data_IF_316278243359
#
_entry.id   IF_316278243359
#
_cell.length_a   1.000
_cell.length_b   1.000
_cell.length_c   1.000
_cell.angle_alpha   90.00
_cell.angle_beta   90.00
_cell.angle_gamma   90.00
#
_symmetry.space_group_name_H-M   'P 1'
#
loop_
_entity.id
_entity.type
_entity.pdbx_description
1 polymer ?
#
# COMPACT_ATOMS: atom_id res chain seq x y z
N UNK A 1 3.72 61.39 15.35
CA UNK A 1 4.37 60.55 15.86
C UNK A 1 3.72 59.35 15.43
N UNK A 2 3.75 58.96 14.35
CA UNK A 2 3.68 57.37 13.92
C UNK A 2 3.87 56.26 14.01
N UNK A 3 3.33 55.19 14.64
CA UNK A 3 3.75 53.93 15.46
C UNK A 3 4.66 53.47 14.30
N UNK A 4 5.53 52.78 14.29
CA UNK A 4 6.36 51.67 13.37
C UNK A 4 5.96 50.23 13.87
N UNK A 5 5.07 50.07 13.08
CA UNK A 5 4.45 48.49 13.80
C UNK A 5 5.96 47.53 13.20
N UNK A 6 6.34 47.13 14.48
CA UNK A 6 7.50 46.31 14.11
C UNK A 6 7.33 44.55 13.41
N UNK A 7 7.94 44.92 12.26
CA UNK A 7 7.17 43.75 11.61
C UNK A 7 8.40 42.09 11.80
N UNK A 8 9.26 42.50 13.15
CA UNK A 8 10.33 41.66 13.45
C UNK A 8 9.52 40.55 13.78
N UNK A 9 7.91 40.40 14.85
CA UNK A 9 7.46 39.44 15.40
C UNK A 9 7.01 38.53 14.44
N UNK A 10 6.36 38.33 13.60
CA UNK A 10 6.30 37.24 12.72
C UNK A 10 6.44 36.71 11.84
N UNK A 11 8.07 35.99 11.98
CA UNK A 11 8.84 34.99 11.37
C UNK A 11 8.80 33.79 12.43
N UNK A 12 8.71 33.63 14.10
CA UNK A 12 8.56 33.05 14.96
C UNK A 12 8.26 31.51 14.73
N UNK A 13 7.39 31.17 13.81
CA UNK A 13 6.73 30.09 13.82
C UNK A 13 7.46 28.85 12.34
N UNK A 14 8.49 29.43 11.80
CA UNK A 14 9.13 28.69 10.71
C UNK A 14 10.05 27.66 11.49
N UNK A 15 9.74 26.59 10.92
CA UNK A 15 10.74 25.70 11.42
C UNK A 15 12.02 25.36 9.90
N UNK A 16 13.39 25.31 10.34
CA UNK A 16 14.05 25.53 9.53
C UNK A 16 14.61 23.54 9.65
N UNK A 17 14.70 22.69 8.83
CA UNK A 17 15.60 21.51 8.74
C UNK A 17 16.72 21.27 8.04
N UNK A 18 18.10 20.86 8.39
CA UNK A 18 18.88 21.09 7.47
C UNK A 18 19.35 19.52 7.10
N UNK A 19 19.93 19.27 5.95
CA UNK A 19 19.69 17.73 5.82
C UNK A 19 21.89 17.96 4.87
N UNK A 20 22.61 16.75 5.17
CA UNK A 20 23.69 16.77 4.23
C UNK A 20 23.40 16.18 2.76
N UNK A 21 21.88 15.41 2.66
CA UNK A 21 21.68 14.79 1.91
C UNK A 21 20.00 14.88 1.23
N UNK A 22 19.15 15.25 0.23
CA UNK A 22 17.95 15.55 0.22
C UNK A 22 17.28 14.79 -1.19
N UNK A 23 16.43 13.98 -1.00
CA UNK A 23 15.68 12.97 -2.06
C UNK A 23 14.46 14.30 -1.72
N UNK A 24 14.25 14.24 -3.03
CA UNK A 24 13.20 15.51 -3.18
C UNK A 24 11.34 14.44 -4.21
N UNK A 25 11.76 13.34 -3.84
CA UNK A 25 11.03 11.98 -4.66
C UNK A 25 11.48 12.12 -6.01
N UNK A 26 12.37 12.69 -6.30
CA UNK A 26 12.57 12.30 -7.70
C UNK A 26 14.28 12.39 -8.34
N UNK A 27 15.12 13.22 -7.52
CA UNK A 27 16.69 13.65 -7.63
C UNK A 27 16.98 13.39 -6.10
N UNK A 28 18.30 13.12 -5.46
CA UNK A 28 18.72 12.93 -4.43
C UNK A 28 19.84 14.26 -4.71
N UNK A 29 19.86 15.12 -4.08
CA UNK A 29 20.36 16.66 -3.98
C UNK A 29 21.48 16.73 -2.46
N UNK A 30 22.53 17.31 -3.14
CA UNK A 30 23.87 17.68 -1.64
C UNK A 30 23.10 18.62 -0.62
N UNK A 31 23.52 19.08 0.34
CA UNK A 31 23.12 20.04 1.51
C UNK A 31 22.31 21.17 1.10
N UNK A 32 21.13 20.80 2.33
CA UNK A 32 20.16 21.60 1.60
C UNK A 32 19.01 21.71 2.88
N UNK A 33 18.58 23.17 3.05
CA UNK A 33 17.53 23.32 4.25
C UNK A 33 16.41 23.64 3.55
N UNK A 34 15.35 23.16 4.32
CA UNK A 34 13.94 22.91 4.41
C UNK A 34 13.28 23.70 4.95
N UNK A 35 13.07 25.14 4.74
CA UNK A 35 11.81 25.63 5.03
C UNK A 35 10.33 25.55 5.57
N UNK A 36 9.98 25.27 6.71
CA UNK A 36 8.12 24.38 7.13
C UNK A 36 7.67 25.46 7.71
N UNK A 37 6.37 26.16 7.35
CA UNK A 37 5.87 27.25 7.64
C UNK A 37 4.52 26.37 7.91
N UNK A 38 3.55 26.77 9.20
CA UNK A 38 2.50 25.60 9.08
C UNK A 38 2.08 24.79 8.89
N UNK A 39 2.94 23.98 8.90
CA UNK A 39 2.69 22.21 8.36
C UNK A 39 3.18 22.21 6.50
N UNK A 40 3.58 23.72 6.15
CA UNK A 40 3.89 24.07 4.88
C UNK A 40 5.03 23.70 4.60
N UNK A 41 5.88 22.90 3.28
CA UNK A 41 7.07 23.58 2.76
C UNK A 41 6.99 24.77 2.03
N UNK A 42 7.89 26.01 2.70
CA UNK A 42 7.74 27.40 1.98
C UNK A 42 8.99 27.44 1.11
N UNK A 43 9.73 26.69 1.58
CA UNK A 43 11.12 26.94 0.63
C UNK A 43 12.56 25.75 0.65
N UNK A 44 13.06 25.07 -0.23
CA UNK A 44 13.74 24.31 -0.55
C UNK A 44 15.18 25.20 -1.27
N UNK A 45 16.61 24.74 -0.07
CA UNK A 45 17.59 26.22 -0.57
C UNK A 45 18.72 25.12 -0.69
N UNK A 46 20.11 25.37 -0.94
CA UNK A 46 21.21 25.09 -0.86
C UNK A 46 21.76 25.67 0.46
N UNK A 47 22.01 24.43 1.18
CA UNK A 47 22.56 24.66 2.62
C UNK A 47 24.26 25.26 2.49
N UNK A 48 24.30 26.17 3.23
CA UNK A 48 26.43 26.09 3.63
C UNK A 48 26.32 25.90 4.74
N UNK A 49 26.76 24.76 5.64
CA UNK A 49 26.85 24.63 7.22
C UNK A 49 26.87 23.18 7.68
N UNK A 50 27.21 23.24 8.86
CA UNK A 50 26.78 21.65 9.60
C UNK A 50 25.35 21.56 9.46
N UNK A 51 24.89 20.26 9.10
CA UNK A 51 23.19 19.64 8.80
C UNK A 51 22.78 19.04 9.63
N UNK A 52 21.80 19.12 10.49
CA UNK A 52 21.33 18.35 11.64
C UNK A 52 20.76 17.10 11.26
N UNK A 53 20.45 16.69 10.01
CA UNK A 53 20.73 15.30 10.06
C UNK A 53 21.08 14.87 8.36
N UNK A 54 21.47 13.65 8.21
CA UNK A 54 22.18 12.93 6.79
C UNK A 54 21.73 12.94 5.93
N UNK A 55 20.08 12.47 5.84
CA UNK A 55 18.86 12.44 4.84
C UNK A 55 18.15 13.02 5.08
N UNK A 56 17.36 13.68 4.51
CA UNK A 56 15.93 14.44 4.21
C UNK A 56 15.15 13.91 3.06
N UNK A 57 13.95 13.17 3.25
CA UNK A 57 13.29 12.69 1.58
C UNK A 57 11.52 13.05 2.32
N UNK A 58 10.74 12.85 1.42
CA UNK A 58 9.20 12.72 2.11
C UNK A 58 9.29 11.02 2.64
N UNK A 59 8.32 10.73 3.42
CA UNK A 59 8.00 10.04 3.55
C UNK A 59 7.18 9.22 3.14
N UNK A 60 7.54 7.55 3.89
CA UNK A 60 6.98 6.42 2.34
C UNK A 60 5.76 6.90 2.78
N UNK A 61 4.69 5.77 1.45
CA UNK A 61 3.78 6.00 0.88
C UNK A 61 3.40 4.24 1.23
N UNK A 62 2.49 3.70 1.70
CA UNK A 62 2.76 1.70 1.90
C UNK A 62 1.02 1.72 1.23
N UNK A 63 0.72 1.22 0.25
CA UNK A 63 -0.74 0.83 -0.41
C UNK A 63 -1.09 -0.19 0.39
N UNK A 64 -0.19 -0.73 1.04
CA UNK A 64 -0.78 -2.38 1.11
C UNK A 64 -0.25 -2.71 2.57
N UNK A 65 -1.51 -2.22 3.84
CA UNK A 65 -0.76 -2.45 5.21
C UNK A 65 -2.23 -2.97 5.82
N UNK A 66 -2.45 -4.06 6.09
CA UNK A 66 -2.80 -5.51 6.30
C UNK A 66 -3.24 -5.07 8.15
N UNK A 67 -2.04 -4.47 9.06
CA UNK A 67 -1.79 -4.33 10.32
C UNK A 67 -0.43 -4.18 10.72
N UNK A 68 -0.24 -4.26 11.66
CA UNK A 68 1.35 -3.88 12.45
C UNK A 68 1.41 -4.83 14.03
N UNK A 69 2.02 -5.55 14.36
CA UNK A 69 1.97 -6.27 15.31
C UNK A 69 1.27 -6.56 16.17
N UNK A 70 0.29 -6.33 16.86
CA UNK A 70 -0.71 -6.48 17.57
C UNK A 70 -2.02 -6.04 17.30
N UNK A 71 -1.72 -4.70 16.09
CA UNK A 71 -3.36 -3.73 15.48
C UNK A 71 -3.37 -4.10 14.09
N UNK A 72 -4.51 -5.34 13.65
CA UNK A 72 -4.94 -5.17 12.04
C UNK A 72 -5.56 -4.05 12.16
N UNK A 73 -5.94 -3.85 10.79
CA UNK A 73 -6.67 -2.84 10.19
C UNK A 73 -8.62 -3.82 10.28
N UNK A 74 -8.63 -4.81 9.86
CA UNK A 74 -9.69 -5.41 10.40
C UNK A 74 -10.55 -5.53 11.65
N UNK A 75 -9.57 -5.23 12.71
CA UNK A 75 -9.81 -5.01 14.17
C UNK A 75 -10.69 -6.14 14.73
N UNK A 76 -10.72 -6.05 15.81
CA UNK A 76 -11.59 -6.91 16.51
C UNK A 76 -13.31 -7.30 16.33
N UNK A 77 -13.80 -8.10 16.01
CA UNK A 77 -15.23 -7.88 15.59
C UNK A 77 -15.85 -7.20 14.75
N UNK A 78 -16.20 -6.19 15.16
CA UNK A 78 -17.12 -5.06 13.71
C UNK A 78 -16.23 -4.61 13.28
N UNK A 79 -15.20 -4.53 13.17
CA UNK A 79 -14.12 -3.56 13.05
C UNK A 79 -13.31 -2.89 13.49
N UNK A 80 -12.18 -2.07 13.25
CA UNK A 80 -11.04 -1.34 13.86
C UNK A 80 -11.76 0.18 14.80
N UNK A 81 -11.23 0.20 15.86
CA UNK A 81 -11.70 1.26 16.81
C UNK A 81 -10.88 2.81 16.43
N UNK A 82 -11.61 3.77 16.63
CA UNK A 82 -10.71 5.01 16.52
C UNK A 82 -9.30 5.12 16.75
N UNK A 83 -8.96 4.28 18.43
CA UNK A 83 -7.95 4.30 19.04
C UNK A 83 -7.18 3.68 18.73
N UNK A 84 -7.66 2.17 18.43
CA UNK A 84 -6.35 1.18 17.39
C UNK A 84 -5.93 1.44 15.92
N UNK A 85 -7.08 2.24 14.81
CA UNK A 85 -6.32 2.76 13.91
C UNK A 85 -5.13 4.29 14.03
N UNK A 86 -5.28 4.88 15.16
CA UNK A 86 -4.50 5.87 15.67
C UNK A 86 -3.29 5.34 16.51
N UNK A 87 -3.56 4.12 17.32
CA UNK A 87 -2.32 3.91 17.38
C UNK A 87 -1.44 3.37 16.27
N UNK A 88 -1.76 2.48 15.25
CA UNK A 88 -1.08 2.07 14.14
C UNK A 88 -1.04 3.54 13.03
N UNK A 89 -1.67 4.57 13.08
CA UNK A 89 -0.50 5.56 12.35
C UNK A 89 0.52 5.99 13.02
N UNK A 90 0.41 5.69 14.49
CA UNK A 90 1.65 6.46 15.05
C UNK A 90 2.78 5.46 14.97
N UNK A 91 2.53 4.11 15.23
CA UNK A 91 3.58 3.44 15.08
C UNK A 91 4.29 3.07 13.39
N UNK A 92 3.49 3.83 12.35
CA UNK A 92 4.00 3.73 11.25
C UNK A 92 4.89 5.18 10.92
N UNK A 93 3.96 6.12 11.62
CA UNK A 93 4.55 7.06 11.46
C UNK A 93 6.19 7.11 12.03
N UNK A 94 6.21 6.83 13.09
CA UNK A 94 7.65 6.42 13.98
C UNK A 94 8.33 5.61 13.23
N UNK A 95 8.64 4.89 12.25
CA UNK A 95 9.01 4.30 11.45
C UNK A 95 9.17 4.48 9.71
N UNK A 96 8.53 6.09 9.57
CA UNK A 96 8.97 6.82 8.43
C UNK A 96 7.86 6.75 7.44
N UNK A 97 6.82 5.90 7.55
CA UNK A 97 5.37 6.03 6.77
C UNK A 97 3.88 6.87 7.16
N UNK A 98 4.54 7.93 5.98
CA UNK A 98 3.39 8.97 6.71
C UNK A 98 1.80 9.14 5.73
N UNK A 99 2.51 7.99 5.00
CA UNK A 99 0.76 8.34 4.64
C UNK A 99 0.83 6.45 4.10
N UNK A 100 -0.91 5.88 4.26
CA UNK A 100 -0.84 4.45 3.91
C UNK A 100 -2.51 4.01 3.42
N UNK A 101 -2.81 3.34 2.92
CA UNK A 101 -4.07 2.37 3.01
C UNK A 101 -3.87 1.17 4.16
N UNK A 102 -5.43 1.12 4.86
CA UNK A 102 -5.63 -0.08 5.48
C UNK A 102 -6.15 -0.72 4.06
N UNK A 103 -5.64 -1.91 4.09
CA UNK A 103 -6.05 -2.85 3.90
C UNK A 103 -6.54 -3.98 4.50
N UNK A 104 -7.84 -4.44 3.88
CA UNK A 104 -9.00 -5.14 4.25
C UNK A 104 -8.99 -6.53 3.27
N UNK A 105 -8.20 -7.55 3.81
CA UNK A 105 -8.28 -8.74 3.05
C UNK A 105 -10.01 -9.66 2.86
N UNK A 106 -9.88 -10.88 2.11
CA UNK A 106 -11.13 -11.60 1.25
C UNK A 106 -12.03 -11.75 2.68
N UNK A 107 -13.26 -11.87 3.30
CA UNK A 107 -14.10 -11.84 4.17
C UNK A 107 -15.30 -11.86 3.75
N UNK A 108 -16.56 -12.16 4.06
CA UNK A 108 -18.02 -12.10 3.80
C UNK A 108 -18.26 -10.74 2.66
N UNK A 109 -19.08 -9.81 2.06
CA UNK A 109 -19.23 -8.75 1.59
C UNK A 109 -19.53 -7.61 2.31
N UNK A 110 -20.56 -8.60 3.67
CA UNK A 110 -21.05 -7.47 4.81
C UNK A 110 -20.27 -6.67 6.00
N UNK A 111 -18.84 -7.73 6.17
CA UNK A 111 -17.72 -7.42 6.66
C UNK A 111 -16.92 -6.47 6.08
N UNK A 112 -16.84 -6.68 4.69
CA UNK A 112 -15.84 -5.67 3.89
C UNK A 112 -16.29 -4.51 4.01
N UNK A 113 -18.05 -4.23 3.98
CA UNK A 113 -18.47 -3.42 3.82
C UNK A 113 -18.62 -2.64 5.37
N UNK A 114 -18.71 -3.43 6.39
CA UNK A 114 -18.65 -2.77 7.56
C UNK A 114 -17.22 -2.27 8.71
N UNK A 115 -16.30 -3.01 7.91
CA UNK A 115 -14.79 -2.97 8.29
C UNK A 115 -14.47 -1.87 7.90
N UNK A 116 -14.85 -1.89 6.18
CA UNK A 116 -14.69 -0.45 5.51
C UNK A 116 -15.33 0.85 6.53
N UNK A 117 -16.23 0.49 6.61
CA UNK A 117 -17.54 2.09 7.27
C UNK A 117 -16.14 2.09 8.75
N UNK A 118 -15.84 1.34 9.42
CA UNK A 118 -15.14 1.57 10.68
C UNK A 118 -13.47 2.37 10.54
N UNK A 119 -13.13 1.83 9.25
CA UNK A 119 -11.67 2.80 9.11
C UNK A 119 -12.10 3.87 8.72
N UNK A 120 -13.16 4.52 7.77
CA UNK A 120 -13.46 5.30 7.48
C UNK A 120 -14.01 6.27 8.91
N UNK A 121 -14.73 5.71 9.84
CA UNK A 121 -15.57 6.47 10.69
C UNK A 121 -14.00 6.94 11.55
N UNK A 122 -13.32 5.80 11.89
CA UNK A 122 -11.82 6.02 12.87
C UNK A 122 -11.18 7.18 11.91
N UNK A 123 -11.12 7.38 10.79
CA UNK A 123 -9.78 7.97 10.19
C UNK A 123 -9.54 9.57 10.58
N UNK A 124 -10.65 10.15 11.08
CA UNK A 124 -10.05 11.54 11.72
C UNK A 124 -8.93 11.72 12.87
N UNK A 125 -8.71 10.50 13.74
CA UNK A 125 -7.49 9.97 14.40
C UNK A 125 -6.29 9.77 13.89
N UNK A 126 -6.32 9.11 12.80
CA UNK A 126 -5.31 8.46 11.79
C UNK A 126 -5.04 9.44 11.05
N UNK A 127 -4.50 10.51 10.41
CA UNK A 127 -4.19 11.63 9.75
C UNK A 127 -3.20 11.15 8.33
N UNK A 128 -2.57 9.49 8.88
CA UNK A 128 -1.80 9.16 7.76
C UNK A 128 -2.85 7.94 6.97
N UNK A 129 -3.72 7.46 7.55
CA UNK A 129 -4.30 6.17 6.76
C UNK A 129 -5.45 7.22 5.58
N UNK A 130 -5.10 6.86 4.42
CA UNK A 130 -5.73 7.80 2.95
C UNK A 130 -6.84 7.36 3.12
N UNK A 131 -7.39 6.05 3.03
CA UNK A 131 -8.57 5.20 2.51
C UNK A 131 -8.02 3.68 2.65
N UNK A 132 -9.16 2.66 2.51
CA UNK A 132 -9.22 1.38 2.09
C UNK A 132 -8.60 1.16 0.98
N UNK A 133 -7.77 0.07 0.99
CA UNK A 133 -7.72 -1.32 0.31
C UNK A 133 -8.05 -2.22 -0.26
N UNK A 134 -9.12 -2.78 -1.08
CA UNK A 134 -9.94 -4.03 -0.89
C UNK A 134 -8.78 -5.31 -0.96
N UNK A 135 -8.10 -5.97 -0.87
CA UNK A 135 -7.71 -7.30 -1.16
C UNK A 135 -8.52 -8.13 -1.27
N UNK A 136 -9.85 -8.24 -2.78
CA UNK A 136 -10.76 -9.52 -2.70
C UNK A 136 -11.72 -8.96 -2.01
N UNK A 137 -13.21 -9.16 -2.31
CA UNK A 137 -13.34 -11.10 -2.10
C UNK A 137 -12.79 -11.15 -3.80
N UNK A 138 -13.16 -10.78 -4.88
CA UNK A 138 -13.01 -10.80 -5.97
C UNK A 138 -11.56 -11.53 -6.61
N UNK A 139 -11.33 -12.48 -5.94
CA UNK A 139 -9.57 -12.93 -6.02
C UNK A 139 -9.82 -14.04 -7.68
N UNK A 140 -8.24 -13.91 -8.00
CA UNK A 140 -8.32 -15.75 -8.85
C UNK A 140 -7.90 -17.00 -8.55
N UNK A 141 -7.31 -17.39 -9.35
CA UNK A 141 -6.89 -18.74 -9.13
C UNK A 141 -5.77 -19.14 -8.15
N UNK A 142 -4.84 -17.86 -7.83
CA UNK A 142 -3.77 -17.98 -6.83
C UNK A 142 -4.03 -16.90 -5.69
N UNK A 143 -4.78 -17.90 -4.49
CA UNK A 143 -5.19 -17.55 -3.57
C UNK A 143 -4.18 -17.00 -2.23
N UNK A 144 -2.74 -17.97 -2.53
CA UNK A 144 -2.07 -17.91 -1.33
C UNK A 144 -2.63 -17.70 -0.08
N UNK A 145 -3.26 -16.85 1.24
CA UNK A 145 -3.35 -16.90 2.54
C UNK A 145 -4.71 -16.70 2.36
N UNK A 146 -5.50 -16.23 1.58
CA UNK A 146 -6.87 -16.37 1.23
C UNK A 146 -7.87 -17.44 1.49
N UNK A 147 -8.87 -16.82 2.29
CA UNK A 147 -9.94 -18.57 2.39
C UNK A 147 -10.64 -18.65 1.57
N UNK A 148 -10.38 -19.46 0.57
CA UNK A 148 -11.01 -19.84 -0.73
C UNK A 148 -12.33 -19.72 -0.41
N UNK A 149 -13.15 -20.34 0.87
CA UNK A 149 -14.06 -20.68 0.87
C UNK A 149 -15.47 -19.06 0.66
N UNK A 150 -14.55 -17.87 0.45
CA UNK A 150 -14.89 -16.38 1.04
C UNK A 150 -14.60 -15.91 -0.32
N UNK A 151 -13.84 -15.95 -1.56
CA UNK A 151 -13.89 -15.84 -2.54
C UNK A 151 -14.70 -15.96 -3.56
N UNK A 152 -15.05 -14.69 -4.08
CA UNK A 152 -16.50 -14.47 -4.92
C UNK A 152 -16.33 -14.78 -6.17
N UNK A 153 -17.00 -14.37 -7.09
CA UNK A 153 -16.85 -14.17 -8.47
C UNK A 153 -17.12 -12.04 -8.58
N UNK A 154 -16.55 -11.67 -9.88
CA UNK A 154 -16.55 -10.34 -9.96
C UNK A 154 -18.35 -9.99 -9.89
N UNK A 155 -18.75 -8.80 -8.93
CA UNK A 155 -19.88 -8.39 -8.92
C UNK A 155 -20.03 -6.90 -9.44
N UNK A 156 -20.62 -6.73 -10.47
CA UNK A 156 -20.51 -5.26 -10.91
C UNK A 156 -21.36 -4.54 -10.29
N UNK A 157 -22.15 -5.25 -9.31
CA UNK A 157 -23.09 -4.65 -8.06
C UNK A 157 -22.65 -3.62 -7.22
N UNK A 158 -21.32 -4.64 -6.46
CA UNK A 158 -20.77 -3.78 -5.95
C UNK A 158 -19.86 -2.88 -6.49
N UNK A 159 -19.17 -3.48 -7.49
CA UNK A 159 -18.14 -2.52 -8.56
C UNK A 159 -19.36 -1.17 -8.67
N UNK A 160 -20.46 -1.07 -8.79
CA UNK A 160 -21.64 0.20 -8.96
C UNK A 160 -21.59 1.21 -7.68
N UNK A 161 -20.93 0.29 -7.00
CA UNK A 161 -21.36 1.14 -5.41
C UNK A 161 -20.57 0.70 -4.56
N UNK A 162 -18.62 0.89 -4.87
CA UNK A 162 -18.18 0.29 -3.89
C UNK A 162 -18.55 0.93 -2.54
N UNK A 163 -17.47 0.48 -1.38
CA UNK A 163 -18.42 0.49 0.12
C UNK A 163 -17.13 2.49 -0.15
N UNK A 164 -17.67 3.51 0.50
CA UNK A 164 -17.15 4.66 0.45
C UNK A 164 -15.89 4.96 1.37
N UNK A 165 -15.15 5.47 0.72
CA UNK A 165 -13.56 5.42 1.81
C UNK A 165 -12.57 4.50 0.61
N UNK A 166 -12.86 3.42 -0.11
CA UNK A 166 -12.46 2.76 -1.31
C UNK A 166 -11.26 3.28 -2.14
N UNK A 167 -10.24 3.06 -2.10
CA UNK A 167 -9.47 3.79 -2.82
C UNK A 167 -8.80 2.60 -4.09
N UNK A 168 -8.13 1.49 -3.47
CA UNK A 168 -7.89 0.66 -4.29
C UNK A 168 -8.57 -0.83 -4.16
N UNK A 169 -8.66 -1.61 -5.06
CA UNK A 169 -8.87 -3.13 -5.26
C UNK A 169 -8.08 -3.44 -5.40
N UNK A 170 -7.81 -4.76 -5.23
CA UNK A 170 -7.23 -6.20 -5.92
C UNK A 170 -8.22 -7.23 -6.07
N UNK A 171 -8.04 -7.77 -7.59
CA UNK A 171 -9.25 -8.60 -8.29
C UNK A 171 -8.36 -8.76 -8.83
N UNK A 172 -8.96 -10.64 -9.29
CA UNK A 172 -8.71 -11.98 -10.43
C UNK A 172 -9.04 -11.28 -11.45
N UNK A 173 -8.20 -11.73 -12.76
CA UNK A 173 -8.11 -11.64 -13.90
C UNK A 173 -8.96 -12.44 -15.03
N UNK A 174 -8.95 -13.64 -14.27
CA UNK A 174 -9.39 -15.12 -15.22
C UNK A 174 -11.09 -14.78 -15.39
N UNK A 175 -11.67 -13.94 -14.57
CA UNK A 175 -13.56 -13.89 -14.71
C UNK A 175 -13.71 -13.19 -16.06
N UNK A 176 -14.63 -14.09 -16.75
CA UNK A 176 -15.48 -13.52 -17.97
C UNK A 176 -15.68 -11.82 -17.52
N UNK A 177 -16.03 -11.98 -16.34
CA UNK A 177 -17.12 -10.81 -16.01
C UNK A 177 -15.83 -10.11 -15.50
N UNK A 178 -14.43 -9.92 -15.17
CA UNK A 178 -13.62 -9.23 -14.18
C UNK A 178 -13.40 -7.94 -15.12
N UNK A 179 -13.17 -7.66 -16.99
CA UNK A 179 -13.02 -6.70 -17.58
C UNK A 179 -14.18 -5.78 -17.33
N UNK A 180 -15.93 -6.19 -17.20
CA UNK A 180 -16.83 -5.25 -17.07
C UNK A 180 -16.59 -4.67 -15.22
N UNK A 181 -16.51 -5.43 -14.60
CA UNK A 181 -16.32 -5.12 -12.88
C UNK A 181 -15.00 -3.73 -12.82
N UNK A 182 -13.91 -4.17 -13.27
CA UNK A 182 -12.77 -3.08 -13.48
C UNK A 182 -12.92 -1.68 -14.13
N UNK A 183 -13.47 -2.18 -15.03
CA UNK A 183 -14.14 -0.79 -16.21
C UNK A 183 -15.21 0.32 -14.98
N UNK A 184 -16.46 -0.56 -14.07
CA UNK A 184 -16.87 0.34 -13.79
C UNK A 184 -16.29 0.83 -12.05
N UNK A 185 -15.53 -0.15 -11.67
CA UNK A 185 -14.52 0.96 -10.45
C UNK A 185 -13.69 1.52 -11.20
N UNK A 186 -12.66 1.42 -12.44
CA UNK A 186 -11.78 2.54 -12.73
C UNK A 186 -13.13 3.81 -13.12
N UNK A 187 -13.97 3.59 -13.33
CA UNK A 187 -14.72 4.64 -13.75
C UNK A 187 -15.29 6.08 -12.48
N UNK A 188 -15.14 4.94 -11.11
CA UNK A 188 -15.52 5.67 -9.63
C UNK A 188 -14.27 6.28 -9.37
N UNK A 189 -13.23 6.43 -9.85
CA UNK A 189 -11.82 6.99 -9.61
C UNK A 189 -10.99 5.58 -8.76
N UNK A 190 -11.81 4.48 -8.56
CA UNK A 190 -10.80 3.65 -8.06
C UNK A 190 -10.10 3.13 -8.63
N UNK A 191 -8.59 3.11 -8.06
CA UNK A 191 -7.40 1.86 -8.81
C UNK A 191 -7.53 0.55 -8.69
N UNK A 192 -7.42 -0.26 -9.83
CA UNK A 192 -7.15 -0.94 -9.88
C UNK A 192 -6.64 -2.00 -9.77
N UNK A 193 -6.37 -3.19 -9.21
CA UNK A 193 -4.83 -4.19 -9.25
C UNK A 193 -5.09 -5.55 -9.37
N UNK A 194 -4.41 -5.87 -10.19
CA UNK A 194 -4.92 -7.15 -10.33
C UNK A 194 -3.81 -8.21 -9.59
N UNK A 195 -3.95 -8.68 -8.88
CA UNK A 195 -3.67 -9.80 -8.02
C UNK A 195 -3.74 -11.15 -7.75
N UNK A 196 -3.75 -12.34 -7.05
CA UNK A 196 -4.10 -13.68 -7.09
C UNK A 196 -4.65 -14.13 -8.38
N UNK A 197 -3.73 -14.16 -9.34
CA UNK A 197 -4.45 -13.95 -10.08
C UNK A 197 -3.24 -15.34 -11.35
N UNK A 198 -3.91 -16.07 -12.52
CA UNK A 198 -3.19 -16.06 -13.45
C UNK A 198 -3.39 -16.23 -14.90
N UNK A 199 -3.82 -15.07 -15.12
CA UNK A 199 -4.49 -14.61 -16.87
C UNK A 199 -3.74 -15.13 -17.73
N UNK A 200 -4.16 -15.81 -18.91
CA UNK A 200 -3.94 -15.64 -20.08
C UNK A 200 -3.13 -14.08 -20.51
N UNK A 201 -2.73 -13.92 -21.50
CA UNK A 201 -2.22 -13.07 -22.37
C UNK A 201 -3.48 -12.36 -22.65
N UNK A 202 -4.35 -13.20 -23.13
CA UNK A 202 -5.92 -11.97 -23.52
C UNK A 202 -6.88 -11.49 -22.43
N UNK A 203 -6.76 -12.41 -21.20
CA UNK A 203 -7.86 -12.08 -20.57
C UNK A 203 -6.60 -10.56 -19.39
N UNK A 204 -5.35 -10.46 -19.54
CA UNK A 204 -4.60 -9.48 -19.40
C UNK A 204 -4.91 -8.01 -19.88
N UNK A 205 -4.75 -8.46 -21.45
CA UNK A 205 -5.30 -7.46 -22.55
C UNK A 205 -6.47 -6.95 -22.18
N UNK A 206 -7.82 -7.25 -21.72
CA UNK A 206 -8.80 -7.09 -21.37
C UNK A 206 -9.28 -6.22 -19.91
N UNK A 207 -8.05 -6.51 -19.05
CA UNK A 207 -8.51 -6.27 -17.95
C UNK A 207 -8.08 -5.14 -18.04
N UNK A 208 -6.45 -4.60 -18.70
CA UNK A 208 -6.02 -3.70 -18.73
C UNK A 208 -6.17 -2.47 -19.58
N UNK A 209 -6.84 -3.13 -20.82
CA UNK A 209 -8.16 -2.07 -21.53
C UNK A 209 -9.26 -1.37 -20.74
N UNK A 210 -9.44 -2.54 -20.14
CA UNK A 210 -11.23 -1.94 -18.34
C UNK A 210 -10.54 -1.18 -17.89
N UNK A 211 -9.15 -0.87 -17.43
CA UNK A 211 -8.66 0.25 -16.65
C UNK A 211 -8.22 -0.34 -15.52
N UNK A 212 -7.28 -1.78 -15.34
CA UNK A 212 -6.66 -2.42 -14.44
C UNK A 212 -5.40 -1.34 -14.73
N UNK A 213 -4.60 -0.69 -13.77
CA UNK A 213 -3.70 0.42 -13.84
C UNK A 213 -2.26 -0.61 -12.75
N UNK A 214 -2.52 -1.36 -11.81
CA UNK A 214 -1.46 -2.12 -10.90
C UNK A 214 -1.88 -3.25 -11.04
N UNK A 215 -0.72 -3.94 -10.31
CA UNK A 215 -0.63 -5.34 -9.76
C UNK A 215 -0.26 -5.09 -8.07
N UNK A 216 -0.60 -6.25 -7.67
CA UNK A 216 -0.39 -6.42 -6.15
C UNK A 216 1.11 -7.16 -5.84
N UNK A 217 1.67 -6.53 -5.12
CA UNK A 217 2.69 -7.73 -4.55
C UNK A 217 3.72 -8.21 -5.71
N UNK A 218 3.59 -8.08 -6.88
CA UNK A 218 4.52 -8.67 -8.22
C UNK A 218 5.55 -9.50 -7.02
N UNK A 219 5.37 -10.86 -8.47
CA UNK A 219 6.23 -12.13 -7.99
C UNK A 219 5.24 -13.07 -6.85
N UNK A 220 4.25 -12.57 -6.35
CA UNK A 220 3.53 -13.22 -5.31
C UNK A 220 2.37 -13.57 -5.38
N UNK A 221 1.51 -14.60 -5.51
CA UNK A 221 0.65 -15.07 -5.82
C UNK A 221 0.23 -15.06 -7.05
N UNK A 222 1.09 -14.89 -8.24
CA UNK A 222 0.54 -15.18 -9.46
C UNK A 222 1.43 -16.35 -10.37
N UNK A 223 1.27 -16.29 -11.51
CA UNK A 223 1.88 -17.24 -12.55
C UNK A 223 3.48 -16.27 -12.46
N UNK A 224 4.07 -17.21 -12.16
CA UNK A 224 6.00 -17.05 -12.15
C UNK A 224 6.36 -16.68 -13.11
N UNK A 225 7.70 -16.23 -13.63
CA UNK A 225 8.37 -15.56 -14.57
C UNK A 225 8.87 -17.11 -15.28
N UNK A 226 7.94 -17.39 -16.49
CA UNK A 226 8.43 -18.20 -17.30
C UNK A 226 8.98 -18.05 -18.74
N UNK A 227 9.39 -18.34 -19.99
CA UNK A 227 10.27 -17.81 -20.77
C UNK A 227 9.10 -18.49 -22.20
N UNK A 228 8.31 -19.25 -22.09
CA UNK A 228 7.71 -19.51 -23.00
C UNK A 228 5.95 -19.64 -22.41
N UNK A 229 6.11 -19.63 -21.14
CA UNK A 229 4.25 -20.02 -21.09
C UNK A 229 3.96 -18.24 -20.40
N UNK A 230 2.66 -18.08 -21.02
CA UNK A 230 1.78 -17.14 -19.94
C UNK A 230 2.25 -16.51 -18.47
N UNK A 231 3.25 -15.39 -17.99
CA UNK A 231 3.70 -15.32 -16.94
C UNK A 231 2.95 -13.67 -16.66
N UNK A 232 2.09 -13.67 -15.67
CA UNK A 232 1.61 -12.58 -15.02
C UNK A 232 2.81 -11.54 -14.93
N UNK A 233 3.54 -12.25 -14.18
CA UNK A 233 5.01 -11.39 -13.44
C UNK A 233 5.74 -10.80 -14.81
N UNK A 234 5.97 -11.48 -15.68
CA UNK A 234 6.37 -10.56 -17.06
C UNK A 234 5.79 -10.20 -18.04
N UNK A 235 4.33 -10.28 -18.12
CA UNK A 235 3.30 -9.17 -18.27
C UNK A 235 3.05 -8.17 -17.75
N UNK A 236 3.77 -7.80 -16.25
CA UNK A 236 3.58 -6.63 -15.31
C UNK A 236 4.69 -5.99 -15.59
N UNK A 237 6.20 -6.67 -15.91
CA UNK A 237 7.28 -6.20 -16.08
C UNK A 237 7.70 -4.98 -16.97
N UNK A 238 6.95 -6.08 -18.11
CA UNK A 238 7.02 -5.19 -19.88
C UNK A 238 5.72 -4.42 -20.35
N UNK A 239 4.89 -4.45 -19.21
CA UNK A 239 3.54 -3.59 -19.58
C UNK A 239 3.69 -2.16 -19.12
N UNK A 240 4.16 -0.91 -19.97
CA UNK A 240 4.17 0.38 -19.31
C UNK A 240 3.21 0.87 -18.61
N UNK A 241 2.05 0.52 -18.68
CA UNK A 241 0.63 1.16 -18.65
C UNK A 241 0.50 0.57 -16.61
N UNK A 242 1.08 -0.41 -16.67
CA UNK A 242 1.01 -1.14 -15.23
C UNK A 242 2.19 -0.19 -14.51
N UNK A 243 1.89 0.04 -13.09
CA UNK A 243 2.27 -0.29 -11.99
C UNK A 243 2.58 -1.26 -11.26
N UNK A 244 3.18 -1.58 -10.30
CA UNK A 244 2.89 -2.73 -8.99
C UNK A 244 3.27 -2.73 -8.06
N UNK A 245 3.17 -3.30 -7.09
CA UNK A 245 3.33 -3.22 -5.52
C UNK A 245 4.51 -4.26 -5.42
N UNK A 246 5.72 -4.07 -4.88
CA UNK A 246 6.72 -4.98 -4.23
C UNK A 246 7.26 -5.08 -3.03
N UNK A 247 6.63 -6.14 -2.32
CA UNK A 247 7.01 -6.33 -0.91
C UNK A 247 9.01 -6.71 -1.07
N UNK A 248 9.98 -5.57 -0.26
CA UNK A 248 11.27 -5.80 -0.62
C UNK A 248 12.03 -6.27 0.63
N UNK A 249 10.95 -6.94 1.59
CA UNK A 249 11.54 -7.79 2.71
C UNK A 249 12.47 -9.08 2.50
N UNK A 250 13.36 -9.27 1.52
CA UNK A 250 13.81 -10.45 1.58
C UNK A 250 13.54 -12.07 1.62
N UNK A 251 12.63 -12.30 2.06
CA UNK A 251 11.56 -13.16 2.65
C UNK A 251 10.47 -13.32 1.27
N UNK A 252 9.44 -12.33 0.80
CA UNK A 252 8.86 -12.68 -0.45
C UNK A 252 9.58 -12.57 -1.21
N UNK A 253 10.44 -11.81 -1.86
CA UNK A 253 11.04 -11.66 -2.95
C UNK A 253 12.77 -11.73 -2.99
N UNK A 254 13.63 -12.47 -3.52
CA UNK A 254 14.91 -12.28 -3.08
C UNK A 254 14.81 -10.83 -3.90
N UNK A 255 16.87 -10.56 -3.24
CA UNK A 255 17.09 -9.79 -3.38
C UNK A 255 17.83 -9.38 -4.92
N UNK A 256 17.93 -10.74 -6.20
CA UNK A 256 17.79 -10.42 -7.24
C UNK A 256 16.50 -9.89 -8.08
N UNK A 257 15.55 -10.56 -7.50
CA UNK A 257 14.01 -10.27 -8.27
C UNK A 257 13.72 -9.00 -8.06
N UNK A 258 14.08 -8.35 -6.93
CA UNK A 258 13.98 -6.93 -6.28
C UNK A 258 14.77 -5.84 -7.45
N UNK A 259 16.21 -6.30 -7.32
CA UNK A 259 17.11 -5.94 -8.57
C UNK A 259 16.01 -5.52 -9.73
N UNK A 260 16.03 -7.05 -11.07
CA UNK A 260 15.02 -7.40 -11.69
C UNK A 260 13.89 -6.43 -11.91
N UNK A 261 12.96 -6.31 -10.64
CA UNK A 261 11.71 -4.95 -10.93
C UNK A 261 12.52 -3.87 -11.22
N UNK A 262 13.59 -3.16 -10.81
CA UNK A 262 13.47 -2.13 -10.64
C UNK A 262 14.59 -2.10 -12.40
N UNK A 263 15.04 -2.50 -12.72
CA UNK A 263 15.77 -2.53 -13.57
C UNK A 263 15.14 -2.42 -15.11
N UNK A 264 14.01 -3.95 -15.15
CA UNK A 264 13.04 -3.69 -16.02
C UNK A 264 12.04 -2.30 -15.76
N UNK A 265 11.31 -1.95 -14.85
CA UNK A 265 10.40 -1.51 -15.24
C UNK A 265 10.84 0.46 -13.80
N UNK A 266 11.90 0.73 -14.24
CA UNK A 266 12.20 2.35 -13.58
C UNK A 266 10.92 2.95 -13.08
N UNK A 267 10.69 3.28 -12.26
CA UNK A 267 9.44 5.02 -12.21
C UNK A 267 8.06 4.13 -11.85
N UNK A 268 8.09 2.45 -12.17
CA UNK A 268 6.75 2.20 -11.91
C UNK A 268 6.42 1.04 -10.71
N UNK A 269 7.56 0.77 -9.69
CA UNK A 269 7.83 0.33 -9.01
C UNK A 269 7.25 0.91 -7.32
N UNK A 270 5.79 0.61 -6.84
CA UNK A 270 5.53 1.10 -5.50
C UNK A 270 6.28 0.24 -4.43
N UNK A 271 6.97 0.70 -3.50
CA UNK A 271 6.68 -0.25 -2.39
C UNK A 271 6.24 -0.66 -1.68
N UNK A 272 5.58 -1.72 -1.36
CA UNK A 272 4.57 -2.06 -0.85
C UNK A 272 5.35 -3.01 0.96
N UNK A 273 4.40 -2.82 2.16
CA UNK A 273 5.14 -3.80 3.17
C UNK A 273 4.29 -5.09 3.15
N UNK A 274 3.01 -5.10 2.87
CA UNK A 274 2.16 -6.37 3.03
C UNK A 274 2.23 -6.61 4.22
N UNK A 275 2.36 -5.74 5.18
CA UNK A 275 1.97 -6.03 6.56
C UNK A 275 1.28 -6.35 7.06
N UNK A 276 1.45 -7.60 8.22
CA UNK A 276 0.08 -8.34 8.85
C UNK A 276 0.15 -7.95 10.70
N UNK A 277 -1.07 -8.12 10.93
CA UNK A 277 -1.03 -8.10 12.45
C UNK A 277 -0.50 -9.62 13.01
N UNK A 278 0.32 -10.01 13.06
CA UNK A 278 1.06 -11.59 12.84
C UNK A 278 0.21 -12.17 14.78
N UNK A 279 0.78 -10.94 15.96
CA UNK A 279 0.08 -11.20 17.25
C UNK A 279 -0.78 -10.65 17.69
N UNK A 280 -1.95 -10.59 16.75
CA UNK A 280 -3.32 -10.20 17.19
C UNK A 280 -4.15 -11.23 17.07
N UNK A 281 -5.45 -11.04 17.90
CA UNK A 281 -6.30 -12.47 18.45
C UNK A 281 -6.90 -13.04 17.21
N UNK A 282 -6.81 -12.45 15.84
CA UNK A 282 -7.41 -13.07 14.63
C UNK A 282 -6.51 -13.90 14.25
N UNK A 283 -5.30 -13.25 14.13
CA UNK A 283 -4.27 -14.50 13.76
C UNK A 283 -3.63 -15.37 14.41
N UNK A 284 -3.76 -15.10 15.32
CA UNK A 284 -3.45 -16.64 16.38
C UNK A 284 -4.56 -17.47 16.27
N UNK A 285 -5.94 -17.52 16.03
CA UNK A 285 -7.02 -17.97 15.75
C UNK A 285 -7.09 -18.64 14.69
N UNK A 286 -6.26 -18.63 13.45
CA UNK A 286 -5.60 -19.04 12.18
C UNK A 286 -4.79 -19.63 11.97
N UNK A 287 -3.82 -19.43 13.50
CA UNK A 287 -2.39 -20.31 13.42
C UNK A 287 -1.44 -19.61 12.69
N UNK A 288 -1.26 -18.58 12.72
CA UNK A 288 -0.34 -17.97 12.12
C UNK A 288 0.48 -17.55 12.95
N UNK A 289 1.85 -17.66 12.81
CA UNK A 289 3.00 -17.64 13.17
C UNK A 289 4.45 -17.19 12.68
N UNK A 290 5.18 -16.28 13.64
CA UNK A 290 6.44 -15.50 13.09
C UNK A 290 7.33 -16.91 12.70
N UNK A 291 7.79 -17.13 11.90
CA UNK A 291 8.57 -18.03 11.09
C UNK A 291 9.70 -17.65 10.12
N UNK A 292 11.12 -17.68 10.45
CA UNK A 292 11.96 -17.50 9.73
C UNK A 292 11.94 -15.65 8.85
N UNK A 293 11.30 -15.20 10.11
CA UNK A 293 11.29 -13.64 9.35
C UNK A 293 9.93 -13.42 8.98
N UNK A 294 9.29 -13.89 8.45
CA UNK A 294 7.82 -13.89 8.03
C UNK A 294 6.72 -14.50 8.83
N UNK A 295 5.47 -13.65 8.90
CA UNK A 295 4.19 -14.74 9.17
C UNK A 295 4.01 -15.73 8.64
N UNK A 296 3.38 -16.63 9.27
CA UNK A 296 3.04 -17.81 8.10
C UNK A 296 2.02 -18.53 8.63
N UNK A 297 1.16 -19.18 7.78
CA UNK A 297 -0.04 -20.37 8.35
C UNK A 297 0.75 -21.49 8.31
N UNK A 298 -0.07 -22.39 9.16
CA UNK A 298 0.53 -23.91 9.94
C UNK A 298 0.88 -24.62 8.58
N UNK A 299 0.93 -24.72 7.40
CA UNK A 299 0.85 -24.94 6.25
C UNK A 299 2.13 -25.11 5.66
N UNK A 300 2.96 -23.58 6.62
CA UNK A 300 3.88 -22.51 5.76
C UNK A 300 4.04 -21.63 4.56
N UNK A 301 2.69 -21.63 4.34
CA UNK A 301 2.51 -20.29 3.21
C UNK A 301 2.62 -18.48 3.86
N UNK A 302 3.38 -17.79 3.48
CA UNK A 302 3.43 -16.75 4.17
C UNK A 302 2.01 -16.01 3.86
N UNK A 303 2.04 -14.84 5.12
CA UNK A 303 0.77 -14.93 5.18
C UNK A 303 0.51 -13.48 5.35
N UNK A 304 1.76 -12.27 4.97
CA UNK A 304 2.35 -10.88 4.62
C UNK A 304 3.31 -11.00 5.17
N UNK A 305 4.33 -9.87 5.72
CA UNK A 305 5.28 -9.53 6.17
C UNK A 305 4.98 -8.88 7.44
N UNK A 306 5.83 -8.97 8.63
CA UNK A 306 6.11 -8.33 9.74
C UNK A 306 6.89 -7.12 9.93
N UNK A 307 7.26 -6.68 8.90
CA UNK A 307 8.25 -4.92 8.72
C UNK A 307 7.30 -4.03 8.14
N UNK A 308 7.47 -2.71 8.22
CA UNK A 308 6.91 -1.62 7.61
C UNK A 308 8.44 -1.57 6.32
N UNK A 309 7.83 -0.27 5.73
CA UNK A 309 8.58 0.10 4.57
C UNK A 309 9.85 0.29 5.38
N UNK A 310 10.43 0.56 6.33
CA UNK A 310 11.86 1.28 6.58
C UNK A 310 12.28 0.17 7.37
N UNK A 311 11.74 -0.47 7.63
CA UNK A 311 12.17 -1.72 8.80
C UNK A 311 13.72 -3.06 8.00
#
# INVERSE_FOLDING_TARGET
MKDKVDSSRARSDAEVITASRFFDGSVLRGPTAVRVHKGLVESIEDHRGLCEHYLLSPGFLDLQMNGFDAVSCAGSGAGITAAELAELDSMLLARGTTRWLATLVTDDLRRVVSRTDSVRAAASGAPGCLGVHLEGPFLGSKLGAHDRARVLPPDTAFAHSPPAGTLLVTTGAESTEAPAFIRELAGRGVVVSLGHTAPSREQWDQCVRAGASMVTHLFNAMSPVHHRDDSMALMALVDDRINFGLIADLVHVSADAVRLAFSAAPGRVCMVSDSVAWNDPGSQRRGIELRDGAPRLPDGTLAGSSTALSG
#
